data_IF_471468015565
#
_entry.id   IF_471468015565
#
_cell.length_a   1.000
_cell.length_b   1.000
_cell.length_c   1.000
_cell.angle_alpha   90.00
_cell.angle_beta   90.00
_cell.angle_gamma   90.00
#
_symmetry.space_group_name_H-M   'P 1'
#
loop_
_entity.id
_entity.type
_entity.pdbx_description
1 polymer ?
#
# COMPACT_ATOMS: atom_id res chain seq x y z
N UNK A 1 21.08 -33.33 -5.07
CA UNK A 1 21.29 -33.14 -3.57
C UNK A 1 20.82 -32.84 -3.02
N UNK A 2 19.55 -33.64 -2.06
CA UNK A 2 18.73 -33.41 -1.27
C UNK A 2 18.57 -32.83 0.27
N UNK A 3 18.05 -31.64 0.51
CA UNK A 3 18.21 -30.86 1.83
C UNK A 3 17.28 -31.91 2.91
N UNK A 4 17.86 -32.51 3.59
CA UNK A 4 17.48 -33.46 4.94
C UNK A 4 17.27 -32.06 5.91
N UNK A 5 15.77 -31.69 6.26
CA UNK A 5 15.51 -31.00 7.11
C UNK A 5 15.11 -31.86 8.29
N UNK A 6 14.88 -32.69 8.77
CA UNK A 6 14.86 -33.13 10.20
C UNK A 6 14.77 -32.84 11.34
N UNK A 7 13.96 -31.58 11.48
CA UNK A 7 13.88 -30.94 12.99
C UNK A 7 13.98 -31.83 14.17
N UNK A 8 14.93 -31.67 15.38
CA UNK A 8 14.84 -32.80 16.17
C UNK A 8 13.50 -32.30 17.12
N UNK A 9 13.30 -33.92 17.54
CA UNK A 9 11.85 -33.92 17.75
C UNK A 9 12.12 -33.42 19.46
N UNK A 10 10.86 -31.93 19.23
CA UNK A 10 10.26 -31.16 19.97
C UNK A 10 10.99 -29.79 20.50
N UNK A 11 12.09 -29.40 19.49
CA UNK A 11 11.84 -27.76 18.73
C UNK A 11 11.05 -27.14 18.39
N UNK A 12 10.85 -26.16 19.10
CA UNK A 12 9.75 -24.67 18.52
C UNK A 12 9.81 -24.40 16.94
N UNK A 13 9.17 -24.89 16.62
CA UNK A 13 9.18 -24.63 15.07
C UNK A 13 8.29 -22.99 14.79
N UNK A 14 7.31 -23.13 15.11
CA UNK A 14 6.32 -21.74 14.50
C UNK A 14 5.93 -21.43 16.71
N UNK A 15 6.24 -20.12 16.67
CA UNK A 15 5.68 -19.37 17.98
C UNK A 15 5.21 -17.55 17.06
N UNK A 16 3.68 -17.78 16.61
CA UNK A 16 3.55 -16.17 16.08
C UNK A 16 2.29 -16.10 17.24
N UNK A 17 2.19 -14.51 17.11
CA UNK A 17 1.14 -14.46 18.32
C UNK A 17 -0.12 -13.78 16.98
N UNK A 18 -1.31 -14.29 17.17
CA UNK A 18 -2.63 -14.13 16.75
C UNK A 18 -2.79 -12.47 16.79
N UNK A 19 -2.37 -11.69 15.92
CA UNK A 19 -2.55 -10.00 15.90
C UNK A 19 -4.23 -9.89 15.11
N UNK A 20 -5.33 -8.82 16.05
CA UNK A 20 -6.24 -8.44 15.53
C UNK A 20 -6.20 -8.19 14.38
N UNK A 21 -5.18 -7.94 13.54
CA UNK A 21 -5.36 -6.73 12.43
C UNK A 21 -4.81 -8.03 11.11
N UNK A 22 -4.42 -9.13 11.21
CA UNK A 22 -3.95 -9.63 10.76
C UNK A 22 -4.96 -10.40 9.88
N UNK A 23 -4.90 -10.87 8.46
CA UNK A 23 -6.09 -11.30 7.93
C UNK A 23 -5.16 -13.13 7.48
N UNK A 24 -6.14 -13.45 8.04
CA UNK A 24 -6.42 -14.80 8.37
C UNK A 24 -7.01 -15.56 7.24
N UNK A 25 -6.82 -16.15 5.99
CA UNK A 25 -6.99 -17.42 5.21
C UNK A 25 -7.14 -18.80 5.15
N UNK A 26 -8.52 -19.19 5.74
CA UNK A 26 -8.77 -20.84 5.34
C UNK A 26 -8.97 -21.11 3.93
N UNK A 27 -8.05 -21.87 3.51
CA UNK A 27 -8.27 -22.67 2.34
C UNK A 27 -8.37 -23.99 2.22
N UNK A 28 -9.29 -24.67 1.18
CA UNK A 28 -8.68 -26.27 1.02
C UNK A 28 -9.64 -26.79 2.43
N UNK A 29 -10.43 -25.89 3.63
CA UNK A 29 -10.46 -26.69 4.45
C UNK A 29 -9.59 -27.18 5.42
N UNK A 30 -8.18 -27.43 5.23
CA UNK A 30 -6.88 -27.82 5.68
C UNK A 30 -5.91 -27.20 5.72
N UNK A 31 -5.78 -26.24 5.12
CA UNK A 31 -4.67 -25.07 5.38
C UNK A 31 -5.27 -23.62 5.95
N UNK A 32 -4.21 -22.52 6.85
CA UNK A 32 -4.29 -21.56 7.15
C UNK A 32 -3.00 -20.52 6.52
N UNK A 33 -3.28 -19.82 5.87
CA UNK A 33 -2.81 -18.41 5.17
C UNK A 33 -2.71 -17.40 5.90
N UNK A 34 -1.62 -16.84 6.48
CA UNK A 34 -1.62 -15.55 6.50
C UNK A 34 -0.23 -14.86 6.46
N UNK A 35 0.17 -13.36 6.29
CA UNK A 35 1.56 -12.79 6.16
C UNK A 35 1.80 -12.42 7.76
N UNK A 36 3.00 -12.56 7.65
CA UNK A 36 3.57 -12.14 9.67
C UNK A 36 4.26 -10.98 9.20
N UNK A 37 5.11 -10.47 8.45
CA UNK A 37 5.51 -9.48 8.24
C UNK A 37 5.29 -9.16 7.05
N UNK A 38 6.13 -7.76 6.49
CA UNK A 38 5.81 -7.33 4.92
C UNK A 38 7.19 -8.54 4.14
N UNK A 39 6.37 -8.89 2.97
CA UNK A 39 7.33 -10.07 2.31
C UNK A 39 7.52 -11.15 3.02
N UNK A 40 6.24 -11.36 4.25
CA UNK A 40 7.09 -12.94 4.90
C UNK A 40 5.60 -13.63 5.21
N UNK A 41 5.13 -14.58 4.53
CA UNK A 41 3.93 -15.12 4.49
C UNK A 41 4.05 -16.47 4.96
N UNK A 42 3.08 -16.77 6.05
CA UNK A 42 3.22 -18.10 6.23
C UNK A 42 2.40 -19.10 6.27
N UNK A 43 2.06 -20.63 6.01
CA UNK A 43 0.86 -21.23 6.15
C UNK A 43 1.06 -22.73 6.70
N UNK A 44 -0.26 -22.67 7.21
CA UNK A 44 -0.35 -24.04 8.24
C UNK A 44 -0.89 -25.41 7.25
N UNK A 45 -0.69 -26.16 6.96
CA UNK A 45 -1.12 -27.13 6.49
C UNK A 45 -1.41 -28.25 7.56
N UNK A 46 -2.67 -28.60 7.61
CA UNK A 46 -3.02 -29.81 8.33
C UNK A 46 -3.14 -31.20 7.95
N UNK A 47 -3.40 -32.03 8.57
CA UNK A 47 -3.18 -33.58 7.64
C UNK A 47 -5.04 -33.83 7.67
N UNK A 48 -5.52 -33.43 8.75
CA UNK A 48 -6.99 -33.43 9.12
C UNK A 48 -7.76 -31.95 9.03
N UNK A 49 -8.86 -31.96 8.25
CA UNK A 49 -9.71 -30.99 9.07
C UNK A 49 -10.54 -30.60 10.03
N UNK A 50 -10.58 -31.65 10.58
CA UNK A 50 -11.21 -31.25 11.99
C UNK A 50 -10.03 -30.95 13.10
N UNK A 51 -8.49 -31.03 12.76
CA UNK A 51 -7.22 -29.76 13.35
C UNK A 51 -7.70 -28.12 12.75
N UNK A 52 -7.72 -28.33 11.44
CA UNK A 52 -7.39 -26.83 11.07
C UNK A 52 -8.54 -26.34 11.64
N UNK A 53 -9.72 -26.59 11.49
CA UNK A 53 -11.02 -25.94 12.32
C UNK A 53 -11.23 -26.04 13.81
N UNK A 54 -10.24 -26.72 14.55
CA UNK A 54 -9.78 -26.23 15.79
C UNK A 54 -9.28 -24.82 15.89
N UNK A 55 -8.06 -24.62 15.41
CA UNK A 55 -7.44 -23.91 15.36
C UNK A 55 -8.22 -22.05 14.60
N UNK A 56 -8.58 -22.75 13.68
CA UNK A 56 -9.44 -21.69 12.86
C UNK A 56 -10.29 -20.51 13.84
N UNK A 57 -11.19 -21.54 14.63
CA UNK A 57 -12.55 -21.47 15.58
C UNK A 57 -11.17 -20.36 16.87
N UNK A 58 -10.18 -20.58 16.84
CA UNK A 58 -9.33 -20.18 18.10
C UNK A 58 -9.34 -18.56 17.55
N UNK A 59 -8.61 -18.59 16.10
CA UNK A 59 -7.98 -17.45 15.25
C UNK A 59 -9.23 -16.36 15.40
N UNK A 60 -10.64 -17.14 15.22
CA UNK A 60 -11.95 -16.27 15.19
C UNK A 60 -11.80 -15.49 16.22
N UNK A 61 -12.02 -16.23 17.48
CA UNK A 61 -12.02 -16.07 18.75
C UNK A 61 -11.21 -15.29 19.54
N UNK A 62 -9.99 -14.98 18.46
CA UNK A 62 -9.17 -14.06 19.46
C UNK A 62 -9.63 -12.39 18.64
N UNK A 63 -9.89 -12.67 17.30
CA UNK A 63 -10.28 -11.28 16.34
C UNK A 63 -12.05 -11.21 16.48
N UNK A 64 -12.39 -11.83 17.43
CA UNK A 64 -13.95 -11.66 18.03
C UNK A 64 -14.74 -11.75 16.35
N UNK A 65 -14.22 -12.93 15.48
CA UNK A 65 -14.91 -13.11 13.88
C UNK A 65 -15.91 -14.60 14.27
N UNK A 66 -17.07 -14.30 13.02
CA UNK A 66 -17.44 -15.98 12.92
C UNK A 66 -16.63 -16.52 12.54
N UNK A 67 -17.00 -18.39 13.06
CA UNK A 67 -15.85 -19.29 12.53
C UNK A 67 -16.18 -19.75 10.94
N UNK A 68 -17.47 -19.29 10.63
CA UNK A 68 -17.85 -19.51 9.30
C UNK A 68 -17.43 -18.74 8.21
N UNK A 69 -16.46 -17.82 8.52
CA UNK A 69 -15.59 -16.74 7.33
C UNK A 69 -14.60 -18.03 6.83
N UNK A 70 -14.10 -17.83 5.76
CA UNK A 70 -13.23 -18.21 5.23
C UNK A 70 -12.11 -17.15 5.73
N UNK A 71 -12.41 -15.82 5.58
CA UNK A 71 -11.00 -14.84 5.81
C UNK A 71 -11.17 -13.91 6.98
N UNK A 72 -10.86 -13.96 7.82
CA UNK A 72 -10.67 -13.35 9.18
C UNK A 72 -10.85 -11.28 9.19
N UNK A 73 -10.23 -10.90 8.28
CA UNK A 73 -10.00 -9.45 8.25
C UNK A 73 -10.56 -9.55 6.64
N UNK A 74 -11.28 -8.23 6.25
CA UNK A 74 -11.68 -7.97 4.79
C UNK A 74 -9.78 -7.58 4.33
N UNK A 75 -9.49 -8.65 3.63
CA UNK A 75 -8.38 -8.57 2.23
C UNK A 75 -8.63 -7.06 1.51
N UNK A 76 -8.18 -6.04 2.24
CA UNK A 76 -8.03 -5.03 1.34
C UNK A 76 -7.49 -5.50 0.23
N UNK A 77 -7.15 -6.33 -1.21
CA UNK A 77 -6.76 -7.16 -1.93
C UNK A 77 -5.65 -6.38 -2.37
N UNK A 78 -4.45 -7.00 -1.56
CA UNK A 78 -3.36 -6.37 -2.56
C UNK A 78 -3.13 -7.90 -3.48
N UNK A 79 -4.04 -8.09 -3.61
CA UNK A 79 -3.44 -9.91 -4.90
C UNK A 79 -5.16 -9.86 -5.69
N UNK A 80 -5.37 -8.95 -6.51
CA UNK A 80 -5.99 -9.06 -8.14
C UNK A 80 -5.33 -9.38 -8.60
N UNK A 81 -4.83 -10.87 -8.55
CA UNK A 81 -4.14 -11.66 -9.76
C UNK A 81 -5.12 -12.81 -9.66
N UNK A 82 -6.01 -13.02 -10.61
CA UNK A 82 -6.96 -14.37 -10.80
C UNK A 82 -8.16 -14.06 -10.25
N UNK A 83 -9.49 -13.82 -9.92
CA UNK A 83 -10.58 -14.10 -10.47
C UNK A 83 -11.28 -13.34 -11.65
N UNK A 84 -11.56 -14.12 -12.29
CA UNK A 84 -12.16 -13.64 -13.51
C UNK A 84 -13.92 -13.87 -13.46
N UNK A 85 -14.44 -12.47 -12.67
CA UNK A 85 -15.99 -12.27 -12.82
C UNK A 85 -16.05 -10.95 -13.22
N UNK A 86 -16.52 -10.75 -14.49
CA UNK A 86 -17.08 -9.85 -15.47
C UNK A 86 -18.11 -8.84 -14.95
N UNK A 87 -17.45 -7.76 -14.07
CA UNK A 87 -18.25 -6.43 -14.07
C UNK A 87 -17.39 -4.85 -14.13
N UNK A 88 -18.16 -4.05 -14.85
CA UNK A 88 -17.71 -3.00 -15.89
C UNK A 88 -16.32 -2.46 -15.48
N UNK A 89 -15.68 -2.22 -16.12
CA UNK A 89 -13.89 -1.50 -16.06
C UNK A 89 -14.20 0.05 -15.92
N UNK A 90 -15.12 0.45 -15.31
CA UNK A 90 -15.01 2.20 -15.44
C UNK A 90 -15.03 2.61 -13.52
N UNK A 91 -14.80 1.65 -13.10
CA UNK A 91 -15.07 1.74 -11.63
C UNK A 91 -13.83 2.03 -10.15
N UNK A 92 -12.56 2.39 -11.47
CA UNK A 92 -11.53 1.71 -10.82
C UNK A 92 -10.19 2.36 -11.26
N UNK A 93 -9.87 3.71 -11.82
CA UNK A 93 -9.39 4.53 -12.22
C UNK A 93 -9.30 5.65 -11.38
N UNK A 94 -7.92 6.16 -10.97
CA UNK A 94 -7.28 7.05 -10.23
C UNK A 94 -7.35 8.12 -11.73
N UNK A 95 -8.39 9.07 -11.88
CA UNK A 95 -8.12 10.53 -12.89
C UNK A 95 -7.38 11.45 -11.77
N UNK A 96 -5.82 11.82 -12.15
CA UNK A 96 -5.25 13.02 -11.66
C UNK A 96 -5.93 14.28 -12.06
N UNK A 97 -6.36 15.28 -11.42
CA UNK A 97 -6.21 16.15 -11.65
C UNK A 97 -5.30 16.75 -12.37
N UNK A 98 -5.34 17.89 -13.65
CA UNK A 98 -4.47 18.44 -14.37
C UNK A 98 -4.07 19.28 -13.61
N UNK A 99 -2.46 19.59 -13.58
CA UNK A 99 -1.51 19.85 -12.91
C UNK A 99 -1.75 21.37 -13.19
N UNK A 100 -2.48 22.31 -12.62
CA UNK A 100 -2.73 23.52 -12.65
C UNK A 100 -2.81 24.38 -10.88
N UNK A 101 -3.11 25.66 -11.18
CA UNK A 101 -2.30 26.21 -10.02
C UNK A 101 -3.91 26.42 -8.81
N UNK A 102 -4.85 26.63 -9.61
CA UNK A 102 -6.23 26.07 -9.37
C UNK A 102 -6.82 24.55 -8.85
N UNK A 103 -5.98 23.84 -8.99
CA UNK A 103 -5.99 22.63 -8.74
C UNK A 103 -4.85 22.15 -7.61
N UNK A 104 -4.32 23.00 -7.21
CA UNK A 104 -3.23 21.93 -6.39
C UNK A 104 -3.69 21.60 -4.76
N UNK A 105 -4.82 22.62 -4.18
CA UNK A 105 -5.44 21.88 -3.53
C UNK A 105 -6.50 20.18 -3.44
N UNK A 106 -7.20 20.22 -4.45
CA UNK A 106 -7.66 18.94 -5.07
C UNK A 106 -6.78 17.68 -5.08
N UNK A 107 -5.15 18.35 -5.50
CA UNK A 107 -4.52 16.76 -5.74
C UNK A 107 -3.50 16.78 -4.53
N UNK A 108 -3.52 17.76 -3.64
CA UNK A 108 -2.94 17.07 -1.98
C UNK A 108 -3.98 16.64 -1.62
N UNK A 109 -5.26 17.06 -1.30
CA UNK A 109 -6.25 15.97 -0.80
C UNK A 109 -6.43 14.56 -1.35
N UNK A 110 -6.22 14.26 -2.79
CA UNK A 110 -6.36 13.26 -3.64
C UNK A 110 -4.95 12.01 -3.41
N UNK A 111 -3.67 13.03 -2.86
CA UNK A 111 -2.63 12.33 -2.57
C UNK A 111 -2.63 11.87 -1.20
N UNK A 112 -2.94 12.81 -0.42
CA UNK A 112 -2.78 12.57 1.17
C UNK A 112 -4.39 11.64 1.18
N UNK A 113 -5.23 11.43 0.70
CA UNK A 113 -6.31 10.30 0.65
C UNK A 113 -5.89 9.04 -0.08
N UNK A 114 -4.96 8.83 -0.43
CA UNK A 114 -4.70 7.36 -1.19
C UNK A 114 -3.74 6.61 -0.06
N UNK A 115 -2.85 7.81 0.60
CA UNK A 115 -2.30 6.78 1.49
C UNK A 115 -2.51 6.02 2.65
N UNK A 116 -3.56 5.98 2.87
CA UNK A 116 -4.16 5.21 3.89
C UNK A 116 -4.74 3.38 3.19
N UNK A 117 -4.34 3.93 1.71
CA UNK A 117 -4.93 2.74 0.88
C UNK A 117 -3.59 2.02 0.41
N UNK A 118 -3.19 0.64 0.03
CA UNK A 118 -2.15 0.26 -0.47
C UNK A 118 -2.04 0.18 -2.18
N UNK A 119 -3.82 0.01 -2.09
CA UNK A 119 -4.28 -0.42 -3.45
C UNK A 119 -4.08 0.84 -4.83
N UNK A 120 -4.36 2.01 -3.96
CA UNK A 120 -4.45 3.50 -4.30
C UNK A 120 -3.42 3.97 -4.22
N UNK A 121 -2.60 3.62 -3.60
CA UNK A 121 -1.05 4.20 -3.58
C UNK A 121 -0.32 3.33 -4.91
N UNK A 122 -0.78 1.85 -5.18
CA UNK A 122 -0.21 1.37 -6.40
C UNK A 122 -0.63 2.38 -7.35
N UNK A 123 -1.81 2.48 -7.69
CA UNK A 123 -2.76 3.14 -8.45
C UNK A 123 -2.08 4.52 -9.21
N UNK A 124 -2.20 5.09 -8.31
CA UNK A 124 -1.70 6.98 -8.18
C UNK A 124 -0.07 6.85 -8.61
N UNK A 125 0.97 5.80 -8.27
CA UNK A 125 1.80 5.77 -8.61
C UNK A 125 2.26 5.51 -10.33
N UNK A 126 1.16 4.60 -10.44
CA UNK A 126 1.50 4.24 -12.02
C UNK A 126 0.81 5.51 -12.63
N UNK A 127 0.10 6.15 -12.38
CA UNK A 127 0.00 7.46 -13.14
C UNK A 127 0.21 8.47 -12.85
N UNK A 128 1.25 8.56 -11.72
CA UNK A 128 2.08 9.35 -11.86
C UNK A 128 3.45 9.44 -12.69
N UNK A 129 3.93 7.92 -12.80
CA UNK A 129 4.84 7.52 -13.84
C UNK A 129 4.34 8.17 -15.46
N UNK A 130 3.28 7.60 -16.05
CA UNK A 130 2.56 7.47 -17.26
C UNK A 130 2.33 8.80 -18.05
N UNK A 131 3.05 10.22 -16.81
CA UNK A 131 2.46 11.82 -17.56
C UNK A 131 3.60 12.39 -17.16
N UNK A 132 4.24 11.89 -17.16
CA UNK A 132 5.40 12.98 -16.56
C UNK A 132 4.85 14.36 -15.21
N UNK A 133 4.16 13.52 -14.06
CA UNK A 133 3.48 14.54 -13.59
C UNK A 133 3.91 15.49 -12.56
N UNK A 134 5.25 14.68 -12.18
CA UNK A 134 5.78 15.00 -11.14
C UNK A 134 6.68 16.87 -11.22
N UNK A 135 7.44 15.99 -13.25
CA UNK A 135 7.80 17.43 -13.62
C UNK A 135 6.90 18.48 -13.62
N UNK A 136 5.82 18.54 -14.01
CA UNK A 136 5.07 19.37 -14.24
C UNK A 136 4.27 20.14 -12.61
N UNK A 137 4.42 19.10 -11.58
CA UNK A 137 4.51 20.20 -10.47
C UNK A 137 5.60 20.94 -10.20
N UNK A 138 6.72 20.26 -10.77
CA UNK A 138 7.93 21.52 -9.92
C UNK A 138 7.89 22.29 -10.78
N UNK A 139 7.26 22.31 -12.16
CA UNK A 139 6.95 23.95 -13.15
C UNK A 139 6.10 24.46 -12.25
N UNK A 140 5.17 24.37 -11.50
CA UNK A 140 3.98 25.10 -11.12
C UNK A 140 4.86 25.27 -9.64
N UNK A 141 5.35 24.78 -9.08
CA UNK A 141 6.71 25.19 -7.91
C UNK A 141 7.27 26.12 -8.21
N UNK A 142 8.25 26.40 -8.86
CA UNK A 142 8.76 27.34 -9.64
C UNK A 142 7.88 28.78 -9.95
N UNK A 143 6.52 28.37 -10.39
CA UNK A 143 5.76 29.79 -10.56
C UNK A 143 4.88 30.31 -9.82
N UNK A 144 5.05 29.21 -8.67
CA UNK A 144 4.11 29.82 -7.44
C UNK A 144 5.12 30.54 -6.77
N UNK A 145 7.12 29.93 -6.64
CA UNK A 145 7.65 31.45 -6.24
C UNK A 145 7.75 32.52 -6.83
N UNK A 146 8.11 32.15 -7.95
CA UNK A 146 7.71 33.85 -8.85
C UNK A 146 6.73 34.48 -8.38
N UNK A 147 5.74 33.91 -8.06
CA UNK A 147 4.32 35.13 -7.82
C UNK A 147 4.12 35.30 -6.37
N UNK A 148 5.12 34.87 -5.44
CA UNK A 148 5.45 34.72 -4.42
C UNK A 148 3.96 34.03 -3.44
N UNK A 149 3.41 32.82 -3.80
CA UNK A 149 1.82 32.31 -3.79
C UNK A 149 2.38 31.31 -2.70
N UNK A 150 2.49 31.60 -1.41
CA UNK A 150 2.64 30.58 -0.12
C UNK A 150 1.92 29.60 -0.10
N UNK A 151 0.15 29.61 -0.02
CA UNK A 151 -0.65 28.93 -0.47
C UNK A 151 -0.43 27.33 -1.29
N UNK A 152 -0.33 28.36 -2.71
CA UNK A 152 0.42 27.08 -3.64
C UNK A 152 1.46 26.21 -3.43
N UNK A 153 2.67 26.94 -2.49
CA UNK A 153 3.69 26.16 -2.29
C UNK A 153 3.50 25.33 -1.27
N UNK A 154 2.16 25.55 -0.24
CA UNK A 154 2.08 24.43 0.85
C UNK A 154 1.78 23.79 0.38
N UNK A 155 0.48 23.76 -0.38
CA UNK A 155 0.00 22.74 -1.36
C UNK A 155 0.95 21.71 -1.75
N UNK A 156 1.88 22.11 -2.81
CA UNK A 156 2.88 21.77 -3.31
C UNK A 156 4.20 20.78 -2.50
N UNK A 157 3.80 21.33 -0.60
CA UNK A 157 4.78 20.83 0.05
C UNK A 157 4.48 19.22 0.22
N UNK A 158 2.92 19.40 0.55
CA UNK A 158 2.09 18.15 0.69
C UNK A 158 1.82 16.84 -0.52
N UNK A 159 1.72 17.82 -1.51
CA UNK A 159 1.69 16.91 -2.69
C UNK A 159 3.21 16.02 -3.19
N UNK A 160 4.74 16.34 -2.59
CA UNK A 160 5.80 15.96 -2.63
C UNK A 160 6.05 15.20 -2.22
N UNK A 161 5.91 15.64 -0.13
CA UNK A 161 5.75 14.59 0.72
C UNK A 161 4.77 13.69 0.14
N UNK A 162 3.78 13.59 0.30
CA UNK A 162 3.10 12.50 -0.24
C UNK A 162 3.12 11.28 -1.39
N UNK A 163 3.85 12.01 -2.33
CA UNK A 163 4.55 11.54 -3.41
C UNK A 163 5.47 10.28 -2.71
N UNK A 164 6.55 10.86 -1.80
CA UNK A 164 7.53 10.54 -1.61
C UNK A 164 7.44 9.48 -0.62
N UNK A 165 6.35 9.30 0.22
CA UNK A 165 5.31 8.37 0.76
C UNK A 165 5.06 7.19 0.01
N UNK A 166 4.65 7.32 -1.04
CA UNK A 166 4.25 6.35 -2.22
C UNK A 166 5.14 5.33 -1.98
N UNK A 167 6.86 5.10 -1.85
CA UNK A 167 7.57 4.53 -1.57
C UNK A 167 8.04 3.49 -2.78
N UNK A 168 7.92 4.16 -4.14
CA UNK A 168 8.14 3.65 -5.35
C UNK A 168 9.54 4.08 -6.04
N UNK A 169 10.61 3.05 -6.36
CA UNK A 169 11.50 3.24 -7.01
C UNK A 169 11.77 4.29 -7.62
N UNK A 170 10.64 3.98 -9.07
CA UNK A 170 10.49 4.96 -10.35
C UNK A 170 10.12 6.06 -10.18
N UNK A 171 9.90 6.11 -9.20
CA UNK A 171 9.34 7.35 -8.89
C UNK A 171 10.44 8.56 -8.16
N UNK A 172 10.78 7.90 -6.90
CA UNK A 172 12.37 7.89 -6.58
C UNK A 172 13.65 8.52 -7.78
N UNK A 173 13.47 7.88 -8.65
CA UNK A 173 14.37 8.21 -10.04
C UNK A 173 14.44 9.35 -10.66
N UNK A 174 12.98 9.55 -10.73
CA UNK A 174 12.43 11.16 -11.22
C UNK A 174 13.05 12.00 -10.27
N UNK A 175 12.35 11.95 -8.86
CA UNK A 175 12.56 12.90 -8.52
C UNK A 175 13.89 13.52 -7.71
N UNK A 176 14.73 12.16 -7.95
CA UNK A 176 16.31 12.33 -7.50
C UNK A 176 17.06 12.43 -8.64
N UNK A 177 16.75 12.85 -9.89
CA UNK A 177 17.08 13.04 -11.16
C UNK A 177 17.35 14.47 -11.19
N UNK A 178 19.09 14.85 -11.58
CA UNK A 178 19.68 15.92 -11.17
C UNK A 178 18.91 17.49 -11.75
N UNK A 179 18.00 16.83 -13.03
CA UNK A 179 17.22 17.68 -12.98
C UNK A 179 15.92 18.34 -11.86
N UNK A 180 15.69 17.51 -11.24
CA UNK A 180 14.75 17.62 -10.31
C UNK A 180 15.19 17.60 -9.04
N UNK A 181 15.96 17.25 -8.48
CA UNK A 181 16.32 17.15 -6.92
C UNK A 181 16.00 18.47 -6.31
N UNK A 182 17.07 19.43 -7.29
CA UNK A 182 16.64 20.77 -6.10
C UNK A 182 15.48 21.74 -6.25
N UNK A 183 14.07 21.35 -7.06
CA UNK A 183 13.36 21.87 -7.50
C UNK A 183 12.11 20.93 -5.92
N UNK A 184 12.79 19.53 -6.02
CA UNK A 184 12.05 18.39 -5.06
C UNK A 184 12.45 19.45 -3.15
N UNK A 185 13.55 19.02 -3.27
CA UNK A 185 13.79 20.03 -1.80
C UNK A 185 13.30 21.43 -1.74
N UNK A 186 13.46 22.26 -2.44
CA UNK A 186 12.77 23.34 -2.46
C UNK A 186 11.18 23.09 -1.95
N UNK A 187 10.42 22.23 -2.24
CA UNK A 187 9.25 22.12 -2.39
C UNK A 187 9.07 22.03 -0.39
N UNK A 188 10.09 20.87 -0.18
CA UNK A 188 10.12 20.36 0.84
C UNK A 188 10.27 21.25 2.24
N UNK A 189 10.89 22.26 1.65
CA UNK A 189 11.48 23.73 2.89
C UNK A 189 9.82 24.50 3.13
N UNK A 190 8.73 24.07 2.55
CA UNK A 190 7.52 24.67 2.68
C UNK A 190 6.63 24.20 3.46
N UNK A 191 7.48 23.36 4.72
CA UNK A 191 6.43 22.87 5.65
C UNK A 191 5.26 23.61 6.24
N UNK A 192 4.50 23.87 6.52
CA UNK A 192 3.61 24.85 6.84
C UNK A 192 3.63 24.49 8.32
N UNK A 193 4.11 23.71 8.61
CA UNK A 193 4.49 23.50 10.55
C UNK A 193 5.91 23.91 10.49
N UNK A 194 6.69 24.69 10.34
CA UNK A 194 7.70 25.39 10.13
C UNK A 194 7.71 27.34 11.02
#
# INVERSE_FOLDING_TARGET
MTPDSRAALGSLLLESKINPNTAYQKQQDTLIVWSEAENYDLALSFQEKAGCDEIWEKICQVQGKDPSVEVTQDLIDESEEERFEEMPETSHLIDLPACELSKLEEIADLVTSVLSSPIRREKLALALENEGYIKKLLQLFQACENLENTEGLHHLYEIIRGILFLNKATLFEVMFSDECIMDVVGCLEYDPAL
#
